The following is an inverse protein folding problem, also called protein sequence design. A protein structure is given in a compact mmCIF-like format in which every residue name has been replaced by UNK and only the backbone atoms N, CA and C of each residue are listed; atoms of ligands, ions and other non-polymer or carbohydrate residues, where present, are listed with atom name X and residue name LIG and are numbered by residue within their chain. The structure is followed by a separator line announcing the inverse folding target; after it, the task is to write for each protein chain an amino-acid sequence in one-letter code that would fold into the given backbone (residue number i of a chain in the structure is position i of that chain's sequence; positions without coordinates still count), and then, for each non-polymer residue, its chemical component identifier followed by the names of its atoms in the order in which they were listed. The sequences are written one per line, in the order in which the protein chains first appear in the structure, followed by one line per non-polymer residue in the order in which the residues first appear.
data_IF_839696750432
#
_entry.id   IF_839696750432
#
_cell.length_a   1.000
_cell.length_b   1.000
_cell.length_c   1.000
_cell.angle_alpha   90.00
_cell.angle_beta   90.00
_cell.angle_gamma   90.00
#
_symmetry.space_group_name_H-M   'P 1'
#
loop_
_entity.id
_entity.type
_entity.pdbx_description
1 polymer ?
#
# COMPACT_ATOMS: atom_id res chain seq x y z
N UNK A 1 26.53 11.25 1.55
CA UNK A 1 25.35 11.01 2.22
C UNK A 1 25.31 10.18 3.39
N UNK A 2 24.96 9.99 4.79
CA UNK A 2 24.71 9.22 5.73
C UNK A 2 24.23 9.55 7.12
N UNK A 3 23.89 8.76 7.93
CA UNK A 3 23.71 9.12 9.24
C UNK A 3 24.69 9.75 10.32
N UNK A 4 26.10 9.68 9.21
CA UNK A 4 27.04 10.22 10.03
C UNK A 4 27.44 11.54 9.86
N UNK A 5 27.36 11.84 8.43
CA UNK A 5 28.25 12.78 8.09
C UNK A 5 26.78 13.96 7.54
N UNK A 6 25.38 13.60 7.05
CA UNK A 6 24.33 14.19 6.52
C UNK A 6 23.22 13.82 7.66
N UNK A 7 23.11 13.81 8.40
CA UNK A 7 21.98 12.85 9.19
C UNK A 7 20.81 13.71 8.89
N UNK A 8 20.27 14.74 9.27
CA UNK A 8 18.93 15.52 8.44
C UNK A 8 18.50 14.92 7.36
N UNK A 9 19.66 15.39 6.11
CA UNK A 9 19.02 14.99 4.43
C UNK A 9 19.26 13.66 4.64
N UNK A 10 19.66 12.61 5.33
CA UNK A 10 19.71 11.43 5.06
C UNK A 10 18.47 10.62 5.84
N UNK A 11 18.06 11.59 6.78
CA UNK A 11 16.57 11.40 7.49
C UNK A 11 15.61 11.80 6.41
N UNK A 12 15.88 12.66 5.56
CA UNK A 12 14.27 13.46 4.75
C UNK A 12 14.75 12.44 3.35
N UNK A 13 15.47 11.91 3.32
CA UNK A 13 15.50 11.37 1.67
C UNK A 13 15.24 10.15 1.99
N UNK A 14 14.70 9.66 2.98
CA UNK A 14 13.81 7.95 3.54
C UNK A 14 12.92 8.35 4.02
N UNK A 15 12.05 8.65 3.20
CA UNK A 15 10.25 9.16 3.22
C UNK A 15 9.69 10.46 2.70
N UNK A 16 10.29 11.42 2.09
CA UNK A 16 10.06 12.64 2.42
C UNK A 16 9.59 13.18 0.84
N UNK A 17 9.51 12.09 -0.02
CA UNK A 17 9.34 12.41 -1.26
C UNK A 17 9.93 13.06 -2.35
N UNK A 18 9.84 11.75 -3.16
CA UNK A 18 11.02 12.10 -4.15
C UNK A 18 11.21 13.51 -5.02
N UNK A 19 11.96 14.60 -5.22
CA UNK A 19 11.81 15.69 -5.87
C UNK A 19 11.97 16.77 -4.97
N UNK A 20 12.09 16.78 -3.45
CA UNK A 20 11.98 17.98 -2.59
C UNK A 20 13.62 18.43 -2.15
N UNK A 21 14.48 17.67 -2.32
CA UNK A 21 15.70 17.60 -1.92
C UNK A 21 17.19 17.44 -2.66
N UNK A 22 16.43 17.55 -3.56
CA UNK A 22 17.58 16.64 -5.16
C UNK A 22 17.15 15.97 -5.78
N UNK A 23 18.27 15.43 -6.88
CA UNK A 23 18.58 13.99 -7.04
C UNK A 23 19.19 13.14 -6.84
N UNK A 24 18.72 11.99 -6.21
CA UNK A 24 19.21 10.94 -5.50
C UNK A 24 19.81 10.32 -7.08
N UNK A 25 21.25 10.02 -7.04
CA UNK A 25 21.79 9.14 -8.18
C UNK A 25 22.16 7.62 -7.92
N UNK A 26 22.31 7.75 -6.70
CA UNK A 26 22.14 5.97 -6.06
C UNK A 26 21.59 5.85 -4.70
N UNK A 27 21.72 4.42 -4.20
CA UNK A 27 21.48 3.78 -2.96
C UNK A 27 22.44 2.83 -2.79
N UNK A 28 22.33 2.53 -1.47
CA UNK A 28 22.80 1.53 -0.64
C UNK A 28 21.85 1.07 -0.08
N UNK A 29 21.38 -0.01 0.27
CA UNK A 29 20.54 -0.90 0.87
C UNK A 29 21.01 -1.95 1.57
N UNK A 30 21.06 -2.48 2.81
CA UNK A 30 21.08 -3.73 3.77
C UNK A 30 20.26 -4.75 3.19
N UNK A 31 20.52 -5.64 2.40
CA UNK A 31 20.06 -6.64 2.39
C UNK A 31 19.84 -7.72 3.06
N UNK A 32 18.92 -8.06 3.25
CA UNK A 32 18.56 -9.34 4.56
C UNK A 32 18.33 -10.93 3.59
N UNK A 33 18.92 -11.56 4.47
CA UNK A 33 18.97 -13.04 3.45
C UNK A 33 17.67 -13.54 3.28
N UNK A 34 17.56 -13.76 1.73
CA UNK A 34 16.09 -14.10 1.40
C UNK A 34 15.95 -15.68 1.85
N UNK A 35 14.33 -16.02 2.18
CA UNK A 35 14.31 -17.48 2.61
C UNK A 35 14.26 -18.18 2.05
N UNK A 36 14.24 -19.36 2.04
CA UNK A 36 14.79 -20.53 0.78
C UNK A 36 12.89 -20.57 0.19
N UNK A 37 11.80 -20.57 1.27
CA UNK A 37 10.57 -20.97 1.04
C UNK A 37 9.49 -19.33 1.80
N UNK A 38 8.63 -19.50 0.63
CA UNK A 38 7.68 -18.61 0.90
C UNK A 38 6.05 -18.94 0.36
N UNK A 39 5.06 -19.19 1.35
CA UNK A 39 3.56 -19.42 1.37
C UNK A 39 3.35 -18.64 1.19
N UNK A 40 2.62 -18.65 -0.04
CA UNK A 40 1.64 -17.76 -0.76
C UNK A 40 0.51 -17.97 -0.65
N UNK A 41 -0.62 -17.09 -0.11
CA UNK A 41 -2.00 -17.28 0.05
C UNK A 41 -3.39 -16.29 -0.85
N UNK A 42 -4.34 -16.91 -1.20
CA UNK A 42 -5.21 -15.85 -1.82
C UNK A 42 -6.70 -16.57 -1.58
N UNK A 43 -7.48 -15.69 -1.23
CA UNK A 43 -8.90 -16.74 -0.79
C UNK A 43 -9.73 -15.16 -1.69
N UNK A 44 -10.92 -15.54 -2.16
CA UNK A 44 -11.81 -14.73 -2.86
C UNK A 44 -13.25 -15.22 -2.07
N UNK A 45 -14.22 -14.38 -1.85
CA UNK A 45 -15.41 -14.40 -1.11
C UNK A 45 -16.55 -14.35 -1.98
N UNK A 46 -17.41 -14.82 -1.23
CA UNK A 46 -18.88 -14.37 -2.16
C UNK A 46 -19.03 -12.77 -2.37
N UNK A 47 -19.64 -12.00 -3.76
CA UNK A 47 -19.88 -11.03 -3.69
C UNK A 47 -21.00 -10.53 -2.41
N UNK A 48 -20.90 -9.60 -1.70
CA UNK A 48 -21.97 -9.42 -0.64
C UNK A 48 -21.13 -9.46 0.83
N UNK A 49 -20.23 -10.50 0.69
CA UNK A 49 -19.73 -11.06 2.04
C UNK A 49 -18.62 -9.54 2.25
N UNK A 50 -18.42 -8.41 1.55
CA UNK A 50 -17.31 -7.60 2.07
C UNK A 50 -17.12 -7.22 3.62
N UNK A 51 -18.38 -6.37 3.67
CA UNK A 51 -18.02 -6.36 5.27
C UNK A 51 -17.89 -6.83 5.99
N UNK A 52 -18.55 -8.15 6.12
CA UNK A 52 -17.58 -9.46 7.65
C UNK A 52 -16.38 -9.51 7.25
N UNK A 53 -16.09 -10.02 6.04
CA UNK A 53 -15.03 -10.11 5.79
C UNK A 53 -13.88 -9.07 6.17
N UNK A 54 -13.81 -7.82 5.79
CA UNK A 54 -13.30 -6.55 6.26
C UNK A 54 -13.13 -6.94 7.85
N UNK A 55 -14.40 -7.07 8.12
CA UNK A 55 -14.16 -6.58 9.77
C UNK A 55 -13.46 -7.70 10.34
N UNK A 56 -13.86 -9.23 9.57
CA UNK A 56 -12.99 -10.02 10.60
C UNK A 56 -11.40 -9.86 10.23
N UNK A 57 -10.86 -9.28 8.71
CA UNK A 57 -9.76 -9.17 8.12
C UNK A 57 -8.94 -8.15 9.43
N UNK A 58 -9.34 -6.61 9.97
CA UNK A 58 -8.78 -6.15 10.76
C UNK A 58 -8.44 -7.20 12.04
N UNK A 59 -9.61 -7.87 12.59
CA UNK A 59 -9.39 -8.40 14.11
C UNK A 59 -7.98 -9.16 13.87
N UNK A 60 -8.10 -10.05 12.49
CA UNK A 60 -7.04 -11.34 12.16
C UNK A 60 -5.71 -10.42 12.34
N UNK A 61 -5.50 -9.54 11.95
CA UNK A 61 -3.90 -9.21 11.68
C UNK A 61 -3.40 -8.69 13.09
N UNK A 62 -4.08 -8.82 14.01
CA UNK A 62 -3.47 -8.79 15.15
C UNK A 62 -3.03 -9.95 15.70
N UNK A 63 -3.41 -11.66 15.49
CA UNK A 63 -3.24 -12.49 15.29
C UNK A 63 -2.08 -13.43 14.66
N UNK A 64 -2.15 -12.33 13.18
CA UNK A 64 -0.56 -12.78 12.61
C UNK A 64 0.69 -13.02 13.47
N UNK A 65 1.60 -13.79 13.22
CA UNK A 65 2.84 -13.49 13.45
C UNK A 65 3.82 -12.64 12.35
N UNK A 66 5.20 -11.82 12.91
CA UNK A 66 5.71 -11.24 12.32
C UNK A 66 6.06 -11.33 10.74
N UNK A 67 6.44 -12.65 10.80
CA UNK A 67 6.57 -13.67 9.48
C UNK A 67 5.46 -13.61 8.21
N UNK A 68 4.29 -13.05 8.80
CA UNK A 68 3.15 -12.97 8.00
C UNK A 68 2.69 -11.62 7.62
N UNK A 69 2.43 -11.58 6.46
CA UNK A 69 1.55 -10.00 5.58
C UNK A 69 0.43 -10.18 5.59
N UNK A 70 -0.62 -9.49 5.26
CA UNK A 70 -1.71 -9.83 4.41
C UNK A 70 -1.87 -8.47 3.75
N UNK A 71 -2.82 -8.15 2.68
CA UNK A 71 -3.73 -7.45 1.93
C UNK A 71 -5.29 -8.19 1.92
N UNK A 72 -6.18 -7.27 1.72
CA UNK A 72 -7.47 -6.92 1.49
C UNK A 72 -7.81 -6.58 0.39
N UNK A 73 -8.38 -6.74 -0.72
CA UNK A 73 -8.51 -6.10 -1.55
C UNK A 73 -10.21 -5.97 -2.02
N UNK A 74 -11.04 -4.64 -1.82
CA UNK A 74 -12.13 -4.74 -2.10
C UNK A 74 -12.55 -4.38 -3.87
N UNK A 75 -12.89 -4.85 -4.29
CA UNK A 75 -13.58 -4.27 -5.74
C UNK A 75 -14.59 -3.73 -6.14
N UNK A 76 -15.07 -2.38 -6.18
CA UNK A 76 -16.03 -1.63 -6.23
C UNK A 76 -17.27 -2.79 -7.81
N UNK A 77 -18.63 -2.17 -7.00
CA UNK A 77 -19.63 -3.09 -8.05
C UNK A 77 -20.96 -3.25 -7.15
N UNK A 78 -22.33 -2.81 -7.75
CA UNK A 78 -23.36 -3.33 -7.06
C UNK A 78 -23.59 -3.85 -5.73
N UNK A 79 -22.94 -4.98 -6.15
CA UNK A 79 -22.63 -6.03 -4.90
C UNK A 79 -20.98 -5.65 -4.94
N UNK A 80 -20.10 -5.19 -3.78
CA UNK A 80 -18.79 -4.89 -3.71
C UNK A 80 -18.13 -6.47 -3.66
N UNK A 81 -17.07 -6.94 -4.30
CA UNK A 81 -16.18 -8.02 -4.08
C UNK A 81 -15.49 -8.00 -3.49
N UNK A 82 -14.46 -9.65 -2.64
CA UNK A 82 -13.57 -9.01 -1.39
C UNK A 82 -12.65 -9.95 -1.83
N UNK A 83 -11.65 -9.87 -1.82
CA UNK A 83 -10.00 -10.79 -1.71
C UNK A 83 -9.34 -10.85 -0.82
N UNK A 84 -9.07 -11.56 -0.05
CA UNK A 84 -7.63 -11.47 1.05
C UNK A 84 -6.74 -12.46 0.27
N UNK A 85 -5.52 -11.98 0.70
CA UNK A 85 -4.19 -12.42 0.14
C UNK A 85 -3.17 -12.10 0.86
N UNK A 86 -1.87 -12.54 0.87
CA UNK A 86 -1.08 -12.57 1.51
C UNK A 86 0.22 -13.68 1.42
N UNK A 87 1.35 -13.28 2.14
CA UNK A 87 2.64 -14.49 2.46
C UNK A 87 3.13 -14.53 3.77
N UNK A 88 3.57 -15.81 3.56
CA UNK A 88 3.93 -16.00 5.12
C UNK A 88 5.34 -16.51 4.96
N UNK A 89 6.20 -16.31 5.55
CA UNK A 89 7.90 -16.56 6.23
C UNK A 89 7.53 -18.22 7.03
N UNK A 90 7.25 -19.29 6.86
CA UNK A 90 7.05 -20.65 7.88
C UNK A 90 6.25 -21.58 7.29
N UNK A 91 5.83 -22.65 7.76
CA UNK A 91 4.90 -23.81 7.36
C UNK A 91 3.86 -23.19 6.96
N UNK A 92 3.11 -24.25 5.33
CA UNK A 92 1.98 -24.33 4.97
C UNK A 92 0.76 -24.74 5.99
N UNK A 93 1.15 -25.24 7.19
CA UNK A 93 0.06 -25.47 7.67
C UNK A 93 -0.13 -24.80 8.91
N UNK A 94 1.01 -23.62 9.76
CA UNK A 94 0.23 -22.71 10.16
C UNK A 94 -0.08 -21.89 9.89
N UNK A 95 0.12 -21.58 8.44
CA UNK A 95 -0.91 -20.48 8.21
C UNK A 95 -2.16 -21.07 7.68
N UNK A 96 -2.38 -22.10 7.19
CA UNK A 96 -3.91 -23.13 7.30
C UNK A 96 -4.56 -23.01 8.23
N UNK A 97 -3.85 -23.17 9.48
CA UNK A 97 -4.51 -22.96 10.60
C UNK A 97 -5.11 -21.30 11.24
N UNK A 98 -4.56 -20.62 11.09
CA UNK A 98 -4.96 -19.26 10.69
C UNK A 98 -5.57 -18.88 9.48
N UNK A 99 -5.64 -19.53 8.78
CA UNK A 99 -6.35 -18.96 7.68
C UNK A 99 -7.93 -19.63 7.88
N UNK A 100 -8.09 -20.80 8.19
CA UNK A 100 -9.18 -21.52 8.97
C UNK A 100 -10.05 -20.58 10.25
N UNK A 101 -9.52 -20.29 11.44
CA UNK A 101 -9.78 -19.64 11.95
C UNK A 101 -10.55 -18.13 11.31
N UNK A 102 -9.41 -17.65 10.26
CA UNK A 102 -10.18 -16.38 9.91
C UNK A 102 -11.65 -16.26 9.13
N UNK A 103 -11.75 -17.71 8.63
CA UNK A 103 -12.55 -17.65 7.70
C UNK A 103 -13.85 -17.97 8.53
N UNK A 104 -13.44 -18.90 9.58
CA UNK A 104 -14.82 -18.82 10.80
C UNK A 104 -15.58 -17.62 10.58
N UNK A 105 -14.30 -16.88 11.44
CA UNK A 105 -14.89 -15.34 11.56
C UNK A 105 -15.47 -14.65 10.44
N UNK A 106 -15.41 -14.97 9.42
CA UNK A 106 -16.11 -14.01 8.64
C UNK A 106 -17.49 -14.35 8.17
N UNK A 107 -17.89 -15.77 8.76
CA UNK A 107 -19.11 -16.28 8.02
C UNK A 107 -19.27 -16.28 6.60
N UNK A 108 -18.28 -16.51 6.26
CA UNK A 108 -18.79 -16.85 4.46
C UNK A 108 -17.29 -17.59 4.57
N UNK A 109 -18.23 -18.40 3.48
CA UNK A 109 -17.62 -19.69 2.70
C UNK A 109 -16.44 -18.78 1.33
N UNK A 110 -14.89 -18.92 1.69
CA UNK A 110 -14.35 -18.61 0.12
C UNK A 110 -14.89 -19.68 -0.98
N UNK A 111 -15.29 -18.62 -2.37
CA UNK A 111 -15.59 -19.25 -3.15
C UNK A 111 -14.23 -19.95 -4.49
N UNK A 112 -12.74 -19.51 -3.40
CA UNK A 112 -11.56 -19.73 -4.18
C UNK A 112 -10.82 -19.11 -2.76
N UNK A 113 -9.60 -20.81 -2.61
CA UNK A 113 -8.38 -20.64 -1.50
C UNK A 113 -7.79 -21.24 -2.77
N UNK A 114 -6.49 -20.80 -2.40
CA UNK A 114 -4.97 -20.92 -2.58
C UNK A 114 -3.96 -20.18 -2.22
N UNK A 115 -3.43 -21.68 -1.23
CA UNK A 115 -1.94 -21.63 -0.69
C UNK A 115 -0.94 -22.30 -1.33
N UNK A 116 0.04 -22.34 -1.42
CA UNK A 116 1.13 -22.58 -2.38
C UNK A 116 2.18 -22.39 -1.60
N UNK A 117 2.90 -23.10 -1.65
CA UNK A 117 4.38 -22.87 -1.19
C UNK A 117 5.20 -22.47 -2.33
N UNK A 118 6.34 -21.70 -1.82
CA UNK A 118 7.41 -21.03 -3.10
C UNK A 118 8.43 -20.63 -3.07
N UNK A 119 9.24 -20.48 -3.81
CA UNK A 119 10.79 -19.94 -3.73
C UNK A 119 10.76 -18.80 -3.57
N UNK A 120 11.58 -17.82 -2.47
CA UNK A 120 11.63 -16.56 -2.54
C UNK A 120 10.98 -16.00 -3.86
N UNK A 121 11.30 -16.03 -5.06
CA UNK A 121 12.01 -15.30 -6.89
C UNK A 121 10.97 -15.78 -7.18
N UNK A 122 10.06 -17.07 -6.82
CA UNK A 122 8.47 -17.31 -7.53
C UNK A 122 7.52 -16.88 -6.73
N UNK A 123 7.75 -15.97 -5.20
CA UNK A 123 6.33 -15.17 -4.63
C UNK A 123 6.59 -14.11 -5.01
N UNK A 124 7.95 -13.60 -5.42
CA UNK A 124 8.28 -12.36 -6.17
C UNK A 124 7.79 -12.06 -7.54
N UNK A 125 7.53 -13.16 -8.19
CA UNK A 125 7.10 -13.32 -9.73
C UNK A 125 5.48 -13.48 -9.18
N UNK A 126 5.04 -13.63 -8.69
CA UNK A 126 3.39 -14.04 -7.93
C UNK A 126 3.01 -12.32 -7.65
N UNK A 127 3.40 -12.00 -7.02
CA UNK A 127 3.25 -10.62 -6.52
C UNK A 127 3.31 -9.95 -7.75
N UNK A 128 4.46 -9.89 -8.56
CA UNK A 128 4.90 -8.88 -9.42
C UNK A 128 3.61 -9.27 -11.04
N UNK A 129 2.81 -10.32 -10.53
CA UNK A 129 1.68 -10.65 -11.63
C UNK A 129 2.66 -11.03 -12.70
N UNK A 130 3.18 -11.74 -12.78
CA UNK A 130 4.20 -12.85 -13.82
C UNK A 130 4.12 -14.26 -13.44
N UNK A 131 3.70 -14.47 -12.59
CA UNK A 131 3.99 -16.22 -11.78
C UNK A 131 4.39 -16.99 -13.10
N UNK A 132 3.62 -16.73 -14.47
CA UNK A 132 3.92 -18.05 -15.48
C UNK A 132 4.97 -17.59 -16.60
N UNK A 133 5.65 -16.82 -16.19
CA UNK A 133 6.60 -16.06 -16.88
C UNK A 133 8.04 -16.34 -16.41
N UNK A 134 9.14 -16.25 -17.44
CA UNK A 134 10.29 -16.53 -16.68
C UNK A 134 10.95 -15.06 -16.50
N UNK A 135 12.15 -15.10 -15.74
CA UNK A 135 12.41 -14.15 -15.12
C UNK A 135 12.86 -12.30 -15.84
N UNK A 136 13.62 -13.05 -17.31
CA UNK A 136 13.59 -11.70 -18.46
C UNK A 136 11.93 -11.50 -19.09
N UNK A 137 11.45 -12.43 -18.91
CA UNK A 137 9.93 -11.89 -19.44
C UNK A 137 9.11 -11.51 -18.50
N UNK A 138 9.21 -11.45 -17.27
CA UNK A 138 8.91 -10.88 -16.16
C UNK A 138 9.47 -8.80 -15.69
N UNK A 139 9.21 -8.46 -17.09
CA UNK A 139 10.37 -7.13 -17.10
C UNK A 139 9.26 -6.56 -18.43
N UNK A 140 9.29 -4.68 -18.65
CA UNK A 140 9.20 -4.32 -19.80
C UNK A 140 10.23 -5.03 -20.94
N UNK A 141 9.56 -4.75 -22.00
CA UNK A 141 10.83 -5.08 -23.12
C UNK A 141 12.09 -3.50 -23.25
N UNK A 142 11.59 -2.50 -22.62
CA UNK A 142 12.96 -1.87 -22.60
C UNK A 142 13.84 -1.59 -21.57
N UNK A 143 13.37 -2.59 -20.78
CA UNK A 143 14.32 -3.00 -19.46
C UNK A 143 15.00 -4.04 -19.36
N UNK A 144 14.27 -5.12 -20.42
CA UNK A 144 15.08 -6.60 -20.57
C UNK A 144 15.16 -6.94 -21.59
N UNK A 145 15.92 -7.44 -22.32
CA UNK A 145 15.83 -8.48 -23.50
C UNK A 145 14.71 -9.71 -23.03
N UNK A 146 13.84 -10.03 -24.05
CA UNK A 146 13.06 -11.00 -23.87
C UNK A 146 12.03 -10.74 -22.95
N UNK A 147 11.74 -9.35 -22.55
CA UNK A 147 10.83 -8.53 -21.75
C UNK A 147 9.57 -8.46 -22.32
N UNK A 148 8.61 -9.02 -21.53
CA UNK A 148 7.09 -9.14 -22.45
C UNK A 148 5.48 -8.30 -21.07
N UNK A 149 6.17 -7.89 -20.31
CA UNK A 149 5.07 -6.76 -19.50
C UNK A 149 4.90 -5.47 -19.96
N UNK A 150 3.44 -4.94 -20.29
CA UNK A 150 2.90 -4.10 -20.88
C UNK A 150 3.03 -2.83 -19.33
N UNK A 151 3.10 -1.72 -19.74
CA UNK A 151 2.77 -0.72 -18.52
C UNK A 151 1.09 -0.21 -18.82
N UNK A 152 0.14 -0.32 -17.47
CA UNK A 152 -0.84 -0.20 -17.27
C UNK A 152 -0.87 1.63 -17.14
N UNK A 153 -1.76 2.17 -17.44
CA UNK A 153 -2.48 3.55 -17.09
C UNK A 153 -3.57 2.97 -16.17
N UNK A 154 -3.57 4.26 -14.66
CA UNK A 154 -4.36 4.17 -13.59
C UNK A 154 -4.19 5.62 -13.11
N UNK A 155 -5.03 5.60 -12.15
CA UNK A 155 -5.41 6.96 -11.13
C UNK A 155 -5.41 6.23 -10.15
N UNK A 156 -4.46 6.66 -9.38
CA UNK A 156 -4.66 6.17 -7.78
C UNK A 156 -4.48 7.32 -6.99
N UNK A 157 -4.99 6.98 -5.30
CA UNK A 157 -4.76 8.37 -4.28
C UNK A 157 -4.64 7.32 -3.20
N UNK A 158 -4.54 7.83 -1.58
CA UNK A 158 -4.54 6.67 -0.89
C UNK A 158 -5.05 7.35 0.87
N UNK A 159 -4.80 6.61 1.43
CA UNK A 159 -5.45 6.89 3.34
C UNK A 159 -4.32 6.35 3.40
N UNK A 160 -4.56 6.38 4.94
CA UNK A 160 -4.39 5.51 5.82
C UNK A 160 -4.95 4.92 6.99
N UNK A 161 -5.38 3.39 7.69
CA UNK A 161 -5.87 2.88 8.15
C UNK A 161 -5.67 3.18 9.26
N UNK A 162 -5.48 3.97 10.40
CA UNK A 162 -4.75 4.46 12.04
C UNK A 162 -5.75 3.67 12.79
N UNK A 163 -6.42 2.92 12.60
CA UNK A 163 -7.08 2.70 13.63
C UNK A 163 -8.41 1.23 13.10
N UNK A 164 -8.36 0.54 13.95
CA UNK A 164 -9.62 -0.47 13.23
C UNK A 164 -10.93 0.13 12.85
N UNK A 165 -11.53 -0.17 11.81
CA UNK A 165 -12.89 0.38 11.31
C UNK A 165 -13.88 -0.09 11.47
N UNK A 166 -14.58 0.83 12.40
CA UNK A 166 -16.03 0.61 13.07
C UNK A 166 -17.06 0.52 12.68
N UNK A 167 -16.78 0.46 11.43
CA UNK A 167 -18.33 0.70 10.34
C UNK A 167 -17.61 0.01 8.71
N UNK A 168 -17.44 -1.24 8.31
CA UNK A 168 -17.09 -1.48 7.38
C UNK A 168 -17.88 -1.56 6.30
N UNK A 169 -19.48 -1.79 6.93
CA UNK A 169 -20.51 -1.59 6.02
C UNK A 169 -20.72 -0.22 5.22
N UNK A 170 -19.80 1.00 6.02
CA UNK A 170 -19.89 2.29 5.00
C UNK A 170 -19.07 2.14 3.73
N UNK A 171 -18.02 1.31 4.10
CA UNK A 171 -17.30 0.77 2.51
C UNK A 171 -17.92 0.80 1.85
N UNK A 172 -17.97 -0.71 2.04
CA UNK A 172 -19.34 -1.51 0.63
C UNK A 172 -19.88 -0.26 0.38
N UNK A 173 -20.80 0.14 1.01
CA UNK A 173 -21.91 0.84 0.81
C UNK A 173 -21.75 1.95 -0.06
N UNK A 174 -20.15 2.76 0.02
CA UNK A 174 -19.81 3.97 -0.80
C UNK A 174 -19.43 3.16 -1.98
N UNK A 175 -18.37 1.78 -1.91
CA UNK A 175 -18.23 1.19 -3.37
C UNK A 175 -18.80 1.07 -4.41
N UNK A 176 -20.57 0.30 -3.33
CA UNK A 176 -21.09 0.02 -4.24
C UNK A 176 -21.76 0.92 -5.51
N UNK A 177 -21.16 2.29 -5.03
CA UNK A 177 -22.02 3.06 -5.96
C UNK A 177 -20.62 3.80 -7.67
N UNK A 178 -19.36 2.80 -7.48
CA UNK A 178 -18.51 2.40 -8.44
C UNK A 178 -18.28 1.69 -9.23
N UNK A 179 -18.03 1.67 -10.03
CA UNK A 179 -17.50 0.17 -10.44
C UNK A 179 -15.95 0.24 -11.40
N UNK A 180 -15.07 -1.00 -11.56
CA UNK A 180 -13.79 -0.36 -11.93
C UNK A 180 -12.88 0.23 -11.13
N UNK A 181 -12.83 -0.13 -9.63
CA UNK A 181 -12.15 0.39 -8.73
C UNK A 181 -11.84 -0.51 -7.72
N UNK A 182 -10.78 -0.42 -7.18
CA UNK A 182 -10.36 -1.22 -6.25
C UNK A 182 -9.60 -0.40 -5.13
N UNK A 183 -9.93 -0.79 -3.87
CA UNK A 183 -9.67 -0.10 -2.59
C UNK A 183 -9.02 -1.54 -2.07
N UNK A 184 -7.63 -1.38 -2.23
CA UNK A 184 -6.33 -1.96 -1.61
C UNK A 184 -6.26 -1.90 0.21
N UNK A 185 -6.27 -2.55 1.06
CA UNK A 185 -5.80 -2.33 2.26
C UNK A 185 -4.59 -3.25 2.28
N UNK A 186 -3.46 -3.05 2.53
CA UNK A 186 -2.16 -3.36 2.65
C UNK A 186 -1.48 -3.40 3.97
N UNK A 187 -1.68 -4.47 4.81
CA UNK A 187 -1.67 -4.61 6.40
C UNK A 187 0.08 -4.15 6.99
N UNK A 188 0.24 -3.29 7.79
CA UNK A 188 1.17 -2.89 8.97
C UNK A 188 1.22 -3.61 10.21
N UNK A 189 1.87 -3.06 10.75
CA UNK A 189 2.56 -3.71 12.02
C UNK A 189 3.73 -4.52 11.89
N UNK A 190 3.93 -5.32 12.71
CA UNK A 190 5.35 -5.69 13.39
C UNK A 190 6.31 -4.95 12.92
N UNK A 191 7.59 -5.22 11.98
CA UNK A 191 8.56 -4.53 11.77
C UNK A 191 8.20 -3.05 11.41
N UNK A 192 6.90 -2.10 10.80
CA UNK A 192 6.51 -1.20 10.98
C UNK A 192 6.83 -0.43 11.79
N UNK A 193 6.02 -0.81 12.82
CA UNK A 193 5.61 -0.93 13.89
C UNK A 193 6.65 -0.68 15.77
N UNK A 194 7.32 -1.14 15.57
CA UNK A 194 8.91 -1.00 15.91
C UNK A 194 9.26 -0.04 15.69
N UNK A 195 9.66 0.60 14.56
CA UNK A 195 10.13 1.76 14.46
C UNK A 195 9.33 3.16 14.61
N UNK A 196 10.27 4.16 15.51
CA UNK A 196 9.48 5.38 15.80
C UNK A 196 9.32 6.03 14.92
N UNK A 197 8.13 6.81 15.20
CA UNK A 197 7.28 7.43 13.96
C UNK A 197 8.00 8.80 13.26
N UNK A 198 9.60 9.05 13.99
CA UNK A 198 10.17 10.21 13.65
C UNK A 198 12.04 9.82 12.82
N UNK A 199 11.45 8.41 13.48
CA UNK A 199 13.36 7.66 12.81
C UNK A 199 13.27 7.81 11.64
N UNK A 200 12.34 8.29 10.53
CA UNK A 200 12.24 8.72 8.83
C UNK A 200 11.04 9.37 9.17
N UNK A 201 11.34 9.84 7.35
CA UNK A 201 10.26 10.70 7.39
C UNK A 201 8.54 10.11 7.16
N UNK A 202 8.66 8.80 7.12
CA UNK A 202 7.49 7.93 6.75
C UNK A 202 6.56 8.07 8.46
N UNK A 203 5.80 8.70 9.07
CA UNK A 203 5.53 9.17 10.35
C UNK A 203 3.97 7.67 10.73
N UNK A 204 3.69 6.77 9.69
CA UNK A 204 2.25 5.94 10.06
C UNK A 204 3.11 4.88 10.70
N UNK A 205 3.41 4.59 11.40
CA UNK A 205 4.30 3.23 11.79
C UNK A 205 3.33 2.34 12.94
N UNK A 206 2.08 3.28 13.32
CA UNK A 206 0.83 2.30 14.49
C UNK A 206 -0.45 2.57 13.80
N UNK A 207 0.00 2.77 12.37
CA UNK A 207 -1.18 2.58 11.23
C UNK A 207 -1.65 1.13 11.41
N UNK A 208 -2.98 0.59 11.24
CA UNK A 208 -3.20 -0.84 11.04
C UNK A 208 -2.91 -1.22 9.43
N UNK A 209 -2.89 -0.54 8.82
CA UNK A 209 -2.90 -0.52 6.89
C UNK A 209 -2.85 0.68 5.99
N UNK A 210 -2.29 0.93 5.07
CA UNK A 210 -2.10 1.86 4.26
C UNK A 210 -3.02 1.14 3.55
N UNK A 211 -4.32 2.27 2.98
CA UNK A 211 -5.24 2.02 1.86
C UNK A 211 -5.22 2.92 0.32
N UNK A 212 -5.35 2.04 -0.67
CA UNK A 212 -5.15 2.64 -1.94
C UNK A 212 -6.08 2.62 -2.66
N UNK A 213 -6.56 4.19 -2.83
CA UNK A 213 -7.91 3.57 -3.88
C UNK A 213 -6.87 3.88 -5.20
N UNK A 214 -7.63 2.76 -6.12
CA UNK A 214 -7.07 2.88 -7.66
C UNK A 214 -7.84 2.43 -8.46
N UNK A 215 -7.89 2.92 -9.89
CA UNK A 215 -8.87 3.09 -10.67
C UNK A 215 -7.62 2.76 -12.29
N UNK A 216 -8.27 1.70 -12.85
CA UNK A 216 -7.10 1.40 -14.49
C UNK A 216 -8.18 2.49 -15.05
N UNK A 217 -7.38 3.16 -16.40
CA UNK A 217 -7.80 4.47 -16.86
C UNK A 217 -7.12 4.38 -18.06
N UNK A 218 -7.73 5.08 -18.95
CA UNK A 218 -7.15 5.41 -20.81
C UNK A 218 -7.29 7.19 -20.72
N UNK A 219 -6.53 7.50 -22.14
CA UNK A 219 -6.79 8.89 -22.47
C UNK A 219 -8.19 9.67 -21.67
N UNK A 220 -8.59 8.80 -22.61
CA UNK A 220 -10.35 9.28 -23.01
C UNK A 220 -10.80 9.41 -21.37
N UNK A 221 -11.19 8.41 -20.66
CA UNK A 221 -11.33 8.29 -19.21
C UNK A 221 -10.89 8.61 -18.37
N UNK A 222 -9.43 9.25 -18.43
CA UNK A 222 -8.92 9.79 -17.16
C UNK A 222 -9.32 10.63 -16.37
N UNK A 223 -9.91 12.01 -16.79
CA UNK A 223 -10.71 12.73 -16.10
C UNK A 223 -12.06 12.37 -15.41
N UNK A 224 -12.68 11.63 -16.14
CA UNK A 224 -13.75 10.63 -15.32
C UNK A 224 -13.12 9.61 -14.25
N UNK A 225 -11.68 8.81 -13.99
CA UNK A 225 -11.20 8.15 -13.07
C UNK A 225 -10.56 9.31 -12.14
N UNK A 226 -9.97 10.06 -12.15
CA UNK A 226 -9.61 10.95 -11.23
C UNK A 226 -10.30 11.75 -10.16
N UNK A 227 -11.99 11.73 -11.05
CA UNK A 227 -12.52 12.47 -10.00
C UNK A 227 -13.07 11.47 -9.39
N UNK A 228 -13.63 10.43 -9.85
CA UNK A 228 -13.95 9.33 -8.95
C UNK A 228 -13.19 9.00 -7.85
N UNK A 229 -11.72 8.50 -7.90
CA UNK A 229 -10.66 8.41 -7.01
C UNK A 229 -10.73 9.31 -6.15
N UNK A 230 -10.79 10.71 -6.67
CA UNK A 230 -10.95 11.90 -5.31
C UNK A 230 -12.44 11.76 -4.78
N UNK A 231 -13.08 11.35 -5.24
CA UNK A 231 -14.63 11.60 -4.35
C UNK A 231 -14.50 10.26 -3.19
N UNK A 232 -14.18 9.43 -3.82
CA UNK A 232 -13.74 7.91 -3.09
C UNK A 232 -12.86 8.07 -1.93
N UNK A 233 -11.14 9.11 -2.18
CA UNK A 233 -10.64 9.27 -1.13
C UNK A 233 -10.76 10.25 -0.31
N UNK A 234 -11.66 11.40 -0.58
CA UNK A 234 -12.48 12.41 0.21
C UNK A 234 -13.08 11.57 1.03
N UNK A 235 -14.21 10.63 0.47
CA UNK A 235 -15.25 10.18 1.76
C UNK A 235 -14.64 8.67 2.64
N UNK A 236 -13.34 8.51 2.26
CA UNK A 236 -12.91 7.50 2.39
C UNK A 236 -12.25 7.85 4.35
N UNK A 237 -11.97 9.42 4.25
CA UNK A 237 -11.60 10.16 5.27
C UNK A 237 -12.13 9.57 6.77
N UNK A 238 -13.37 9.86 7.05
CA UNK A 238 -14.32 9.75 7.93
C UNK A 238 -14.49 8.16 8.01
N UNK A 239 -14.11 7.46 7.01
CA UNK A 239 -13.99 6.12 7.60
C UNK A 239 -12.88 4.95 7.92
N UNK A 240 -11.30 5.95 7.41
CA UNK A 240 -10.03 5.46 7.67
C UNK A 240 -9.51 5.95 8.31
N UNK A 241 -9.66 7.45 8.70
CA UNK A 241 -8.48 8.28 9.03
C UNK A 241 -8.41 9.29 7.97
N UNK A 242 -7.33 10.44 8.68
CA UNK A 242 -7.16 11.82 7.25
C UNK A 242 -5.42 11.51 7.17
N UNK A 243 -4.80 10.91 7.32
CA UNK A 243 -3.51 10.41 7.13
C UNK A 243 -3.66 9.50 5.32
N UNK A 244 -2.38 9.94 4.62
CA UNK A 244 -2.30 9.47 3.35
C UNK A 244 -0.67 9.41 2.88
N UNK A 245 -0.53 8.52 1.97
CA UNK A 245 0.76 8.02 1.68
C UNK A 245 1.42 8.75 0.57
N UNK A 246 2.55 9.19 0.72
CA UNK A 246 3.26 10.52 -0.28
C UNK A 246 3.69 9.69 -2.16
N UNK A 247 3.63 8.55 -1.68
CA UNK A 247 3.92 7.49 -2.78
C UNK A 247 2.54 7.38 -4.06
N UNK A 248 1.56 7.58 -3.19
CA UNK A 248 0.17 8.22 -3.94
C UNK A 248 -0.01 9.15 -3.73
N UNK A 249 0.71 10.19 -4.24
CA UNK A 249 0.65 11.98 -4.47
C UNK A 249 -0.98 12.22 -4.95
N UNK A 250 -1.61 12.82 -4.48
CA UNK A 250 -3.01 12.97 -4.87
C UNK A 250 -2.94 14.95 -5.33
N UNK A 251 -2.99 15.42 -6.10
CA UNK A 251 -2.84 17.31 -6.67
C UNK A 251 -4.70 17.46 -5.94
N UNK A 252 -5.52 16.66 -5.39
CA UNK A 252 -6.68 17.18 -4.69
C UNK A 252 -6.49 17.03 -3.18
N UNK A 253 -5.40 16.28 -2.62
CA UNK A 253 -5.87 16.74 -0.71
C UNK A 253 -5.04 17.83 -0.79
N UNK A 254 -5.77 18.65 -0.28
CA UNK A 254 -5.63 19.83 0.26
C UNK A 254 -4.92 20.01 1.44
N UNK A 255 -4.76 19.60 2.56
CA UNK A 255 -4.02 19.51 3.84
C UNK A 255 -2.76 18.09 3.38
N UNK A 256 -2.59 17.77 2.33
CA UNK A 256 -1.22 16.78 1.85
C UNK A 256 0.03 16.27 3.02
N UNK A 257 0.66 17.96 3.28
CA UNK A 257 1.49 17.55 4.14
C UNK A 257 1.43 17.14 5.49
N UNK A 258 0.52 17.28 6.27
CA UNK A 258 0.27 16.86 7.34
C UNK A 258 -0.58 15.55 7.12
N UNK A 259 -1.45 15.21 6.11
CA UNK A 259 -2.06 14.10 6.47
C UNK A 259 -0.43 12.77 5.77
N UNK A 260 0.61 12.82 5.42
CA UNK A 260 1.66 12.80 4.67
C UNK A 260 2.34 12.46 5.79
N UNK A 261 2.79 13.44 6.27
CA UNK A 261 4.24 13.41 7.51
C UNK A 261 3.84 14.23 8.52
N UNK A 262 2.46 14.03 9.01
CA UNK A 262 2.22 14.51 10.49
C UNK A 262 3.35 15.89 11.26
N UNK A 263 4.20 15.32 12.57
CA UNK A 263 4.88 15.92 12.80
C UNK A 263 6.21 15.66 12.39
N UNK A 264 6.45 15.79 11.36
CA UNK A 264 7.80 15.41 10.75
C UNK A 264 7.44 16.59 9.41
N UNK A 265 6.60 17.01 9.73
CA UNK A 265 6.28 17.91 7.92
C UNK A 265 7.30 19.20 8.47
N UNK A 266 7.31 19.67 9.46
CA UNK A 266 8.39 20.62 9.82
C UNK A 266 9.40 20.76 9.19
N UNK A 267 10.00 19.39 10.38
CA UNK A 267 11.54 18.88 9.86
C UNK A 267 11.50 18.70 8.26
N UNK A 268 11.16 18.34 7.72
CA UNK A 268 11.17 18.53 6.21
C UNK A 268 11.31 19.72 5.78
N UNK A 269 10.69 20.29 5.88
CA UNK A 269 10.38 21.92 5.47
C UNK A 269 11.66 22.97 5.48
N UNK A 270 12.31 22.63 7.07
CA UNK A 270 13.39 23.14 7.46
C UNK A 270 14.69 22.24 6.86
N UNK A 271 14.69 21.37 6.74
CA UNK A 271 15.88 20.45 5.52
C UNK A 271 15.50 20.94 4.01
N UNK A 272 14.40 21.00 3.87
CA UNK A 272 15.06 21.78 2.56
C UNK A 272 15.08 23.13 1.56
N UNK A 273 14.54 24.21 2.88
CA UNK A 273 14.82 25.33 3.27
C UNK A 273 16.76 25.58 3.49
N UNK A 274 17.37 24.44 3.99
CA UNK A 274 18.28 24.34 4.45
C UNK A 274 19.55 23.65 3.02
N UNK A 275 19.09 23.43 2.21
CA UNK A 275 19.47 22.61 1.21
C UNK A 275 19.29 23.30 -0.32
N UNK A 276 17.92 23.73 0.31
CA UNK A 276 17.38 24.39 -1.40
C UNK A 276 17.09 25.99 -0.98
N UNK A 277 17.83 26.85 -0.83
CA UNK A 277 17.54 27.99 0.00
C UNK A 277 16.41 29.05 -1.43
N UNK A 278 16.54 28.42 -2.83
CA UNK A 278 16.35 29.36 -3.58
C UNK A 278 14.97 28.17 -4.01
N UNK A 279 14.62 27.20 -3.48
CA UNK A 279 13.59 26.46 -3.75
C UNK A 279 13.60 26.02 -5.30
N UNK A 280 15.00 25.53 -5.95
CA UNK A 280 14.74 24.79 -7.36
C UNK A 280 14.04 23.88 -7.55
N UNK A 281 13.88 22.94 -6.40
CA UNK A 281 12.97 21.61 -5.94
C UNK A 281 11.47 22.03 -5.74
N UNK A 282 11.13 22.77 -5.72
CA UNK A 282 9.97 23.36 -5.45
C UNK A 282 8.64 22.71 -6.55
N UNK A 283 7.76 21.96 -6.43
CA UNK A 283 6.40 21.57 -7.04
C UNK A 283 5.38 22.13 -6.19
N UNK A 284 4.10 21.83 -7.13
CA UNK A 284 2.71 21.94 -6.33
C UNK A 284 2.76 20.81 -5.29
N UNK A 285 3.43 20.15 -4.77
CA UNK A 285 2.99 19.57 -3.48
C UNK A 285 4.62 19.11 -2.87
N UNK A 286 5.19 19.86 -3.07
CA UNK A 286 6.77 20.31 -2.64
C UNK A 286 6.61 20.34 -0.71
N UNK A 287 7.34 20.10 -0.14
CA UNK A 287 7.86 20.11 1.37
C UNK A 287 7.38 21.76 2.03
N UNK A 288 8.48 22.35 1.05
CA UNK A 288 7.70 23.94 1.38
C UNK A 288 6.59 24.75 0.76
N UNK A 289 5.61 24.01 -0.02
CA UNK A 289 4.13 24.30 -0.41
C UNK A 289 3.46 23.48 0.41
N UNK A 290 3.61 23.10 2.02
CA UNK A 290 2.93 22.08 2.45
C UNK A 290 2.23 23.42 3.65
#
# INVERSE_FOLDING_TARGET
MSAANDPDLFWALRGGGGGNFGIVTSFRFAAPKAPSSVVVFSLQFPAGSATNVLGAWQSWLATLPNEAWSNCVVSAGSTPSIRVGGSFVGSKATIDSLLDDFVAKTHAQPTKRSVVEKSYIDAMRYFGGCSTKTLAQCHLASESAGGVLERQAFVASSRMLESPMSAPDQLTALLAKYSGMDVLFDSLGGKVAETPPDATAFPHRTALASVQVYKGTTAANRANATRQVGEVQTALASIVGGGAYINYIDPNQRDWGRASYKGNLEKLASVSRAYDPDGFFAFAQSVTAA
#
